data_IF_755355903136
#
_entry.id   IF_755355903136
#
_cell.length_a   1.000
_cell.length_b   1.000
_cell.length_c   1.000
_cell.angle_alpha   90.00
_cell.angle_beta   90.00
_cell.angle_gamma   90.00
#
_symmetry.space_group_name_H-M   'P 1'
#
loop_
_entity.id
_entity.type
_entity.pdbx_description
1 polymer ?
#
# COMPACT_ATOMS: atom_id res chain seq x y z
N UNK A 1 37.68 -11.48 22.19
CA UNK A 1 36.56 -10.02 21.20
C UNK A 1 35.13 -10.64 21.57
N UNK A 2 34.22 -10.35 21.95
CA UNK A 2 32.66 -10.77 21.81
C UNK A 2 32.44 -11.48 19.98
N UNK A 3 32.21 -12.84 19.90
CA UNK A 3 31.79 -12.67 18.45
C UNK A 3 30.40 -11.60 18.40
N UNK A 4 30.66 -11.13 16.76
CA UNK A 4 29.64 -9.99 16.00
C UNK A 4 28.41 -10.69 15.93
N UNK A 5 27.28 -9.88 16.06
CA UNK A 5 25.93 -10.65 16.28
C UNK A 5 25.51 -9.26 15.07
N UNK A 6 24.46 -10.58 14.08
CA UNK A 6 23.94 -10.14 12.90
C UNK A 6 22.20 -10.72 13.04
N UNK A 7 21.21 -9.54 13.26
CA UNK A 7 19.60 -9.75 13.34
C UNK A 7 19.57 -9.69 11.82
N UNK A 8 18.84 -10.25 11.24
CA UNK A 8 18.15 -10.38 10.24
C UNK A 8 16.82 -10.41 9.79
N UNK A 9 15.98 -8.82 9.74
CA UNK A 9 15.09 -9.06 9.49
C UNK A 9 13.82 -8.86 8.22
N UNK A 10 13.45 -9.78 8.10
CA UNK A 10 12.55 -10.26 6.58
C UNK A 10 11.79 -8.98 5.97
N UNK A 11 11.87 -8.23 4.80
CA UNK A 11 11.42 -7.37 4.08
C UNK A 11 10.62 -7.84 3.47
N UNK A 12 10.61 -8.88 2.88
CA UNK A 12 9.67 -9.39 1.75
C UNK A 12 8.23 -9.44 1.38
N UNK A 13 7.89 -9.20 0.58
CA UNK A 13 5.94 -9.01 0.54
C UNK A 13 5.12 -9.36 1.56
N UNK A 14 5.28 -11.06 2.14
CA UNK A 14 4.59 -11.22 3.13
C UNK A 14 5.02 -10.88 4.47
N UNK A 15 6.37 -10.95 4.96
CA UNK A 15 6.55 -10.16 5.99
C UNK A 15 6.37 -8.78 6.13
N UNK A 16 6.60 -8.07 5.31
CA UNK A 16 6.15 -6.41 5.34
C UNK A 16 4.94 -6.53 5.41
N UNK A 17 3.74 -7.01 4.54
CA UNK A 17 2.19 -7.06 5.34
C UNK A 17 1.93 -7.10 6.45
N UNK A 18 2.91 -8.04 6.95
CA UNK A 18 2.57 -8.80 8.54
C UNK A 18 3.04 -7.59 9.54
N UNK A 19 3.63 -6.49 8.72
CA UNK A 19 4.54 -5.95 10.12
C UNK A 19 6.17 -5.84 10.00
N UNK A 20 6.76 -6.52 8.81
CA UNK A 20 8.10 -6.57 9.59
C UNK A 20 8.73 -5.30 9.77
N UNK A 21 8.50 -4.11 8.99
CA UNK A 21 9.14 -2.83 9.07
C UNK A 21 8.93 -2.68 10.60
N UNK A 22 8.27 -2.70 11.18
CA UNK A 22 7.81 -2.54 12.15
C UNK A 22 8.43 -3.13 13.52
N UNK A 23 8.51 -4.14 13.36
CA UNK A 23 9.59 -5.34 14.22
C UNK A 23 10.97 -4.70 13.61
N UNK A 24 11.31 -4.25 12.49
CA UNK A 24 12.63 -4.05 12.36
C UNK A 24 13.16 -2.91 13.48
N UNK A 25 12.12 -2.26 13.44
CA UNK A 25 12.09 -0.54 13.82
C UNK A 25 12.37 -0.49 15.52
N UNK A 26 11.40 -1.57 15.84
CA UNK A 26 11.40 -2.19 17.27
C UNK A 26 12.83 -2.74 17.97
N UNK A 27 13.44 -3.73 16.78
CA UNK A 27 14.55 -4.19 17.31
C UNK A 27 16.17 -3.27 16.97
N UNK A 28 15.99 -2.29 16.41
CA UNK A 28 16.94 -1.41 16.26
C UNK A 28 16.85 -0.75 17.74
N UNK A 29 15.16 -0.33 17.84
CA UNK A 29 15.44 0.41 19.57
C UNK A 29 15.88 -0.13 20.39
N UNK A 30 15.57 -1.34 20.72
CA UNK A 30 16.15 -2.10 21.32
C UNK A 30 17.63 -2.61 21.87
N UNK A 31 17.98 -2.37 20.72
CA UNK A 31 19.35 -2.74 20.55
C UNK A 31 20.52 -1.67 20.70
N UNK A 32 19.66 -0.77 20.90
CA UNK A 32 20.64 1.12 20.96
C UNK A 32 21.25 0.65 22.32
N UNK A 33 22.66 1.14 22.54
CA UNK A 33 23.07 1.27 23.08
C UNK A 33 24.07 -0.17 23.52
N UNK A 34 23.72 -1.47 22.93
CA UNK A 34 24.15 -2.60 22.80
C UNK A 34 25.47 -2.69 21.71
N UNK A 35 26.71 -3.03 22.10
CA UNK A 35 27.62 -3.28 21.39
C UNK A 35 27.90 -4.57 20.77
N UNK A 36 28.55 -4.36 19.66
CA UNK A 36 28.16 -5.71 18.30
C UNK A 36 27.54 -6.58 18.36
N UNK A 37 26.58 -5.74 18.17
CA UNK A 37 25.27 -6.15 17.67
C UNK A 37 24.87 -5.42 16.36
N UNK A 38 24.33 -6.16 15.10
CA UNK A 38 23.96 -4.93 13.84
C UNK A 38 22.57 -5.52 13.65
N UNK A 39 21.11 -4.70 13.22
CA UNK A 39 20.39 -4.91 12.90
C UNK A 39 20.47 -4.84 11.36
N UNK A 40 19.63 -5.11 10.61
CA UNK A 40 19.70 -5.11 9.05
C UNK A 40 17.85 -5.34 8.40
N UNK A 41 17.93 -4.95 7.45
CA UNK A 41 16.67 -5.76 6.29
C UNK A 41 17.17 -6.90 5.46
N UNK A 42 16.52 -7.63 5.67
CA UNK A 42 16.80 -9.01 4.83
C UNK A 42 15.73 -9.29 3.86
N UNK A 43 16.40 -10.14 2.59
CA UNK A 43 15.39 -10.34 1.31
C UNK A 43 14.63 -11.52 2.23
N UNK A 44 13.58 -12.06 1.55
CA UNK A 44 12.53 -13.62 1.81
C UNK A 44 13.47 -14.55 3.01
N UNK A 45 12.96 -14.85 3.81
CA UNK A 45 13.89 -16.00 4.83
C UNK A 45 13.17 -17.27 4.45
N UNK A 46 12.59 -17.15 3.85
CA UNK A 46 11.72 -18.67 3.67
C UNK A 46 10.75 -19.05 4.73
N UNK A 47 10.07 -18.38 5.22
CA UNK A 47 9.18 -18.69 6.55
C UNK A 47 8.13 -17.50 6.79
N UNK A 48 7.47 -17.56 4.49
CA UNK A 48 6.82 -16.39 4.23
C UNK A 48 5.38 -16.87 5.22
N UNK A 49 4.95 -17.73 5.45
CA UNK A 49 3.51 -18.67 5.91
C UNK A 49 3.32 -18.15 7.42
N UNK A 50 4.25 -17.80 7.97
CA UNK A 50 4.87 -17.26 9.73
C UNK A 50 5.35 -16.42 9.63
N UNK A 51 5.02 -15.17 8.68
CA UNK A 51 5.86 -13.72 8.53
C UNK A 51 4.91 -13.19 10.49
N UNK A 52 5.36 -12.05 10.47
CA UNK A 52 6.92 -11.76 10.48
C UNK A 52 8.02 -12.37 10.50
N UNK A 53 9.10 -12.57 9.75
CA UNK A 53 10.05 -13.51 10.51
C UNK A 53 11.55 -12.95 10.52
N UNK A 54 12.33 -13.21 11.29
CA UNK A 54 13.91 -12.70 11.67
C UNK A 54 14.87 -13.57 11.87
N UNK A 55 15.96 -13.46 11.60
CA UNK A 55 17.06 -14.67 11.62
C UNK A 55 17.98 -13.94 12.35
N UNK A 56 18.76 -14.68 13.38
CA UNK A 56 19.75 -14.28 14.45
C UNK A 56 21.12 -15.14 14.10
N UNK A 57 22.03 -14.37 14.04
CA UNK A 57 23.46 -15.05 12.92
C UNK A 57 24.46 -14.55 14.64
N UNK A 58 25.02 -15.77 15.02
CA UNK A 58 25.36 -15.26 16.35
C UNK A 58 26.78 -16.35 16.15
N UNK A 59 28.41 -16.13 16.11
CA UNK A 59 29.51 -17.45 16.42
C UNK A 59 28.96 -18.65 15.41
N UNK A 60 28.62 -18.33 14.23
CA UNK A 60 28.44 -19.74 13.29
C UNK A 60 26.98 -20.44 13.26
N UNK A 61 25.94 -19.94 14.65
CA UNK A 61 24.81 -20.76 14.58
C UNK A 61 23.80 -19.67 14.14
N UNK A 62 22.82 -20.07 13.38
CA UNK A 62 21.87 -19.81 12.66
C UNK A 62 20.66 -19.98 13.56
N UNK A 63 19.22 -18.80 13.96
CA UNK A 63 18.60 -19.05 14.42
C UNK A 63 17.18 -18.54 13.77
N UNK A 64 16.00 -19.27 13.61
CA UNK A 64 14.92 -18.26 12.51
C UNK A 64 13.83 -18.09 13.58
N UNK A 65 13.41 -17.27 14.17
CA UNK A 65 12.31 -16.38 14.77
C UNK A 65 11.06 -16.00 13.91
N UNK A 66 9.95 -16.61 13.69
CA UNK A 66 8.87 -16.44 13.27
C UNK A 66 7.10 -15.85 13.59
N UNK A 67 6.11 -15.35 13.42
CA UNK A 67 5.34 -14.64 13.72
C UNK A 67 5.46 -14.39 14.91
N UNK A 68 6.55 -12.80 14.64
CA UNK A 68 7.01 -11.67 15.55
C UNK A 68 5.90 -10.14 15.73
N UNK A 69 4.66 -11.31 16.32
CA UNK A 69 3.62 -9.97 16.34
C UNK A 69 3.42 -9.12 17.95
N UNK A 70 4.47 -9.75 18.24
CA UNK A 70 4.33 -9.14 19.85
C UNK A 70 5.65 -8.46 20.35
N UNK A 71 5.81 -7.61 21.40
CA UNK A 71 6.60 -6.85 21.72
C UNK A 71 8.11 -7.56 22.53
N UNK A 72 7.50 -8.76 23.19
CA UNK A 72 7.75 -9.88 24.20
C UNK A 72 8.91 -10.71 22.58
N UNK A 73 8.53 -10.98 21.55
CA UNK A 73 8.79 -11.32 20.76
C UNK A 73 10.24 -10.71 20.41
N UNK A 74 9.88 -10.01 20.04
CA UNK A 74 11.51 -8.87 19.76
C UNK A 74 12.15 -8.99 20.28
N UNK A 75 12.13 -8.57 22.31
CA UNK A 75 12.79 -9.16 23.19
C UNK A 75 13.67 -9.90 23.33
N UNK A 76 13.07 -10.94 22.77
CA UNK A 76 13.53 -12.31 23.05
C UNK A 76 14.11 -12.85 21.88
N UNK A 77 14.48 -11.78 20.89
CA UNK A 77 15.21 -12.00 19.60
C UNK A 77 16.30 -10.85 20.29
N UNK A 78 16.38 -9.89 20.70
CA UNK A 78 17.55 -9.10 21.28
C UNK A 78 18.32 -10.11 22.43
N UNK A 79 17.38 -10.67 23.31
CA UNK A 79 18.25 -11.49 24.48
C UNK A 79 18.67 -12.91 23.87
N UNK A 80 17.96 -13.37 22.85
CA UNK A 80 18.98 -14.74 21.96
C UNK A 80 20.00 -13.84 21.26
N UNK A 81 20.06 -12.78 20.45
CA UNK A 81 21.31 -12.33 19.85
C UNK A 81 22.40 -11.58 21.09
N UNK A 82 21.87 -11.21 22.17
CA UNK A 82 23.07 -10.39 22.57
C UNK A 82 23.69 -10.99 23.92
N UNK A 83 22.67 -11.92 24.71
CA UNK A 83 22.69 -12.48 25.79
C UNK A 83 22.19 -11.13 27.00
N UNK A 84 21.77 -10.18 26.74
CA UNK A 84 21.68 -8.95 27.46
C UNK A 84 19.94 -9.08 27.62
N UNK A 85 19.64 -9.61 29.10
CA UNK A 85 18.10 -9.34 29.45
C UNK A 85 17.40 -7.72 29.31
N UNK A 86 16.13 -8.10 28.72
CA UNK A 86 15.46 -6.64 29.12
C UNK A 86 14.54 -6.29 30.25
N UNK A 87 14.52 -5.33 30.42
CA UNK A 87 13.26 -5.53 31.77
C UNK A 87 11.96 -5.23 30.66
N UNK A 88 11.09 -6.40 30.72
CA UNK A 88 9.58 -6.46 30.49
C UNK A 88 9.14 -5.16 31.28
N UNK A 89 9.37 -5.00 32.73
CA UNK A 89 8.51 -4.78 33.49
C UNK A 89 8.50 -3.00 33.57
N UNK A 90 9.58 -2.32 32.38
CA UNK A 90 9.15 -1.23 31.86
C UNK A 90 7.73 -0.66 31.11
N UNK A 91 6.60 -0.19 31.82
CA UNK A 91 5.34 -0.11 31.27
C UNK A 91 5.29 1.09 30.16
N UNK A 92 6.37 2.57 30.23
CA UNK A 92 6.94 3.19 29.50
C UNK A 92 7.95 2.89 28.58
N UNK A 93 8.93 1.98 28.33
CA UNK A 93 9.30 1.00 27.39
C UNK A 93 8.50 0.41 26.70
N UNK A 94 7.46 -0.27 27.11
CA UNK A 94 6.08 -1.17 26.43
C UNK A 94 5.56 -0.42 25.58
N UNK A 95 4.83 0.63 26.21
CA UNK A 95 4.14 1.93 25.46
C UNK A 95 4.71 2.24 24.74
N UNK A 96 6.06 2.98 24.51
CA UNK A 96 6.87 3.24 23.24
C UNK A 96 7.55 2.47 22.05
N UNK A 97 7.51 1.25 22.43
CA UNK A 97 7.61 0.33 21.37
C UNK A 97 6.53 -0.14 20.29
N UNK A 98 5.19 -0.38 21.68
CA UNK A 98 3.61 -0.21 21.00
C UNK A 98 3.65 0.86 19.85
N UNK A 99 3.73 1.92 20.61
CA UNK A 99 3.52 3.48 19.64
C UNK A 99 4.47 3.10 18.46
N UNK A 100 5.87 2.93 18.64
CA UNK A 100 6.87 3.04 17.16
C UNK A 100 6.12 2.15 16.56
N UNK A 101 5.52 0.75 16.75
CA UNK A 101 5.25 -0.21 16.23
C UNK A 101 4.08 0.33 15.54
N UNK A 102 3.16 0.55 15.67
CA UNK A 102 1.78 1.17 14.99
C UNK A 102 1.88 2.41 14.10
N UNK A 103 2.93 3.38 14.38
CA UNK A 103 3.15 4.49 13.88
C UNK A 103 3.86 3.71 12.72
N UNK A 104 4.78 2.67 12.48
CA UNK A 104 5.20 2.33 11.39
C UNK A 104 4.66 1.12 10.26
N UNK A 105 3.92 0.43 10.78
CA UNK A 105 2.52 -0.11 9.91
C UNK A 105 1.79 0.55 9.52
N UNK A 106 1.64 2.21 9.60
CA UNK A 106 0.78 2.89 9.28
C UNK A 106 1.44 3.54 8.17
N UNK A 107 2.61 4.04 8.34
CA UNK A 107 3.41 4.81 7.26
C UNK A 107 3.45 3.25 6.10
N UNK A 108 4.06 2.78 6.28
CA UNK A 108 4.27 1.22 5.35
C UNK A 108 2.69 1.39 4.64
N UNK A 109 1.51 1.10 5.54
CA UNK A 109 0.01 0.79 5.11
C UNK A 109 -0.72 2.03 4.21
N UNK A 110 0.42 3.74 4.71
CA UNK A 110 -0.19 4.17 3.94
C UNK A 110 0.70 4.60 2.41
N UNK A 111 1.95 4.29 2.56
CA UNK A 111 2.58 4.07 1.13
C UNK A 111 1.91 3.06 0.39
N UNK A 112 1.67 1.87 0.97
CA UNK A 112 0.63 0.68 -0.01
C UNK A 112 -0.57 0.73 -0.27
N UNK A 113 -1.16 2.44 0.26
CA UNK A 113 -2.91 2.68 0.28
C UNK A 113 -3.73 1.64 0.67
N UNK A 114 -2.97 1.11 1.88
CA UNK A 114 -3.85 0.28 2.51
C UNK A 114 -4.51 0.91 3.94
N UNK A 115 -5.08 1.59 3.37
CA UNK A 115 -6.49 2.51 3.91
C UNK A 115 -7.01 1.93 5.56
N UNK A 116 -7.23 0.16 5.26
CA UNK A 116 -7.88 -0.09 6.32
C UNK A 116 -7.07 -0.60 7.47
N UNK A 117 -5.83 -1.16 7.24
CA UNK A 117 -4.57 -1.15 7.64
C UNK A 117 -4.53 0.18 8.64
N UNK A 118 -4.03 0.98 7.68
CA UNK A 118 -3.46 2.48 8.37
C UNK A 118 -4.61 3.48 9.63
N UNK A 119 -5.78 2.75 9.39
CA UNK A 119 -6.91 3.32 10.19
C UNK A 119 -7.23 2.04 11.24
N UNK A 120 -6.58 1.06 11.50
CA UNK A 120 -6.55 0.24 12.42
C UNK A 120 -5.86 0.82 13.88
N UNK A 121 -7.15 0.44 14.91
CA UNK A 121 -6.67 0.94 16.20
C UNK A 121 -6.37 2.77 16.54
N UNK A 122 -6.68 3.32 15.28
CA UNK A 122 -6.55 5.08 15.28
C UNK A 122 -7.25 5.61 16.40
N UNK A 123 -8.62 5.33 16.50
CA UNK A 123 -9.16 6.14 17.53
C UNK A 123 -9.10 5.42 18.46
N UNK A 124 -9.18 4.52 19.10
CA UNK A 124 -8.60 4.20 20.53
C UNK A 124 -7.12 4.49 20.69
N UNK A 125 -6.01 4.57 19.51
CA UNK A 125 -5.11 5.79 20.29
C UNK A 125 -5.18 7.30 20.19
N UNK A 126 -6.12 7.91 19.82
CA UNK A 126 -6.52 9.14 20.07
C UNK A 126 -7.06 9.45 21.53
N UNK A 127 -7.93 8.67 21.76
CA UNK A 127 -9.03 8.25 23.22
C UNK A 127 -7.54 8.31 24.17
N UNK A 128 -6.98 7.50 24.10
CA UNK A 128 -6.20 6.85 25.09
C UNK A 128 -4.63 8.18 25.32
N UNK A 129 -4.53 8.56 24.15
CA UNK A 129 -3.39 9.52 24.64
C UNK A 129 -3.32 11.19 25.30
N UNK A 130 -2.36 11.40 25.92
CA UNK A 130 -2.21 12.60 26.88
C UNK A 130 -2.20 13.85 25.72
N UNK A 131 -3.11 15.14 26.04
CA UNK A 131 -3.37 16.24 25.38
C UNK A 131 -2.34 16.96 24.12
N UNK A 132 -1.48 16.55 24.81
CA UNK A 132 -0.03 17.10 23.72
C UNK A 132 0.16 15.80 22.37
N UNK A 133 0.01 15.00 22.53
CA UNK A 133 -0.33 14.20 21.57
C UNK A 133 -1.66 14.05 20.83
N UNK A 134 -2.41 13.73 21.44
CA UNK A 134 -3.94 13.24 21.19
C UNK A 134 -3.97 14.30 19.86
N UNK A 135 -3.86 15.58 19.80
CA UNK A 135 -4.35 16.81 18.86
C UNK A 135 -3.36 16.28 17.53
N UNK A 136 -1.60 15.54 17.78
CA UNK A 136 -0.98 15.04 16.47
C UNK A 136 -1.63 14.30 15.96
N UNK A 137 -2.28 12.99 16.81
CA UNK A 137 -2.58 11.84 16.52
C UNK A 137 -4.20 12.12 15.59
N UNK A 138 -4.99 13.19 16.32
CA UNK A 138 -6.15 13.48 16.11
C UNK A 138 -6.00 14.03 14.34
N UNK A 139 -5.38 15.05 14.33
CA UNK A 139 -4.85 15.46 12.38
C UNK A 139 -4.47 14.10 11.60
N UNK A 140 -3.57 13.35 12.28
CA UNK A 140 -3.19 12.30 11.56
C UNK A 140 -4.43 11.35 11.25
N UNK A 141 -5.42 11.10 12.12
CA UNK A 141 -6.43 10.43 11.72
C UNK A 141 -7.55 11.21 10.93
N UNK A 142 -7.86 12.55 10.99
CA UNK A 142 -8.28 13.20 10.26
C UNK A 142 -7.92 13.06 9.00
N UNK A 143 -6.32 12.82 8.26
CA UNK A 143 -5.78 12.82 6.97
C UNK A 143 -6.39 11.27 6.69
N UNK A 144 -5.84 10.13 7.40
CA UNK A 144 -6.17 9.05 7.08
C UNK A 144 -7.74 8.96 6.25
N UNK A 145 -8.81 9.46 7.44
CA UNK A 145 -9.81 9.49 6.67
C UNK A 145 -10.28 10.23 5.56
N UNK A 146 -9.65 11.26 5.46
CA UNK A 146 -9.62 12.35 4.17
C UNK A 146 -9.04 10.92 3.00
N UNK A 147 -8.10 10.78 3.19
CA UNK A 147 -7.70 10.08 1.96
C UNK A 147 -8.42 8.47 2.01
N UNK A 148 -9.43 7.95 2.99
CA UNK A 148 -10.05 6.96 3.04
C UNK A 148 -11.20 7.16 2.56
N UNK A 149 -11.48 8.43 2.01
CA UNK A 149 -12.55 8.80 1.32
C UNK A 149 -13.91 8.68 2.28
N UNK A 150 -13.46 9.00 3.42
CA UNK A 150 -14.56 9.25 5.06
C UNK A 150 -14.28 10.57 5.40
N UNK A 151 -14.98 11.46 3.99
CA UNK A 151 -15.07 13.15 4.64
C UNK A 151 -15.61 13.88 5.26
N UNK A 152 -17.04 13.09 5.92
CA UNK A 152 -16.89 13.65 7.20
C UNK A 152 -16.64 13.24 8.31
N UNK A 153 -16.51 12.43 8.45
CA UNK A 153 -15.50 11.73 9.70
C UNK A 153 -14.43 12.66 9.71
N UNK A 154 -13.62 13.00 8.93
CA UNK A 154 -12.54 13.83 8.54
C UNK A 154 -12.65 15.33 9.16
N UNK A 155 -13.27 15.90 8.45
CA UNK A 155 -14.20 16.73 9.09
C UNK A 155 -14.45 17.05 10.47
N UNK A 156 -14.86 16.35 11.07
CA UNK A 156 -15.44 16.07 12.63
C UNK A 156 -13.88 15.94 13.08
N UNK A 157 -12.41 15.33 12.99
CA UNK A 157 -11.52 15.37 13.66
C UNK A 157 -10.80 16.32 13.26
N UNK A 158 -10.42 17.28 12.19
CA UNK A 158 -9.85 18.32 12.00
C UNK A 158 -11.07 19.74 12.38
N UNK A 159 -11.68 19.69 12.22
CA UNK A 159 -12.74 20.97 13.11
C UNK A 159 -11.88 20.78 14.85
N UNK A 160 -11.74 19.56 15.43
CA UNK A 160 -11.40 19.11 16.94
C UNK A 160 -10.26 19.57 16.99
N UNK A 161 -9.11 19.59 16.29
CA UNK A 161 -7.76 20.14 16.18
C UNK A 161 -7.56 21.18 15.87
N UNK A 162 -8.54 22.04 14.60
CA UNK A 162 -8.47 23.38 14.49
C UNK A 162 -9.04 24.11 15.87
N UNK A 163 -10.00 24.01 16.68
CA UNK A 163 -10.64 23.92 17.86
C UNK A 163 -9.48 24.19 18.87
N UNK A 164 -9.01 23.45 19.13
CA UNK A 164 -7.91 23.21 20.28
C UNK A 164 -6.15 23.76 19.97
N UNK A 165 -5.92 24.51 19.26
CA UNK A 165 -4.97 24.55 18.48
C UNK A 165 -4.42 25.70 19.17
N UNK A 166 -3.31 26.47 19.74
CA UNK A 166 -2.91 27.27 20.28
C UNK A 166 -2.78 28.43 19.15
N UNK A 167 -2.31 30.05 19.90
CA UNK A 167 -2.43 30.82 18.73
C UNK A 167 -0.79 31.29 19.02
N UNK A 168 0.04 30.18 18.89
CA UNK A 168 1.48 30.37 18.65
C UNK A 168 2.06 29.99 17.40
N UNK A 169 3.03 30.81 16.57
CA UNK A 169 3.09 31.00 15.33
C UNK A 169 3.40 29.61 14.64
N UNK A 170 4.62 28.18 15.51
CA UNK A 170 4.50 27.09 15.01
C UNK A 170 2.93 26.26 14.46
N UNK A 171 1.92 26.22 15.41
CA UNK A 171 0.84 26.02 15.46
C UNK A 171 0.20 27.15 14.28
N UNK A 172 0.67 28.52 13.90
CA UNK A 172 -0.15 28.91 12.50
C UNK A 172 0.25 28.06 11.33
N UNK A 173 1.52 27.57 11.15
CA UNK A 173 1.94 26.85 10.02
C UNK A 173 0.73 25.46 9.72
N UNK A 174 0.74 24.91 10.71
CA UNK A 174 0.33 23.76 11.20
C UNK A 174 -1.51 23.50 10.68
N UNK A 175 -1.66 24.62 11.29
CA UNK A 175 -3.10 25.19 11.21
C UNK A 175 -3.45 25.71 9.29
N UNK A 176 -2.96 26.53 8.81
CA UNK A 176 -2.94 26.66 7.31
C UNK A 176 -2.98 25.49 6.69
N UNK A 177 -1.93 24.47 6.86
CA UNK A 177 -2.42 23.13 6.54
C UNK A 177 -3.43 21.82 6.48
N UNK A 178 -4.28 22.66 7.75
CA UNK A 178 -5.30 22.10 8.35
C UNK A 178 -6.60 22.99 7.82
N UNK A 179 -6.06 24.12 7.37
CA UNK A 179 -7.26 24.87 6.47
C UNK A 179 -7.05 24.14 4.95
N UNK A 180 -6.24 24.12 4.45
CA UNK A 180 -6.14 23.71 3.08
C UNK A 180 -6.50 22.40 3.22
N UNK A 181 -6.36 21.49 4.05
CA UNK A 181 -7.01 19.22 4.13
C UNK A 181 -8.48 20.23 3.79
N UNK A 182 -9.11 20.62 4.75
CA UNK A 182 -10.47 20.89 5.00
C UNK A 182 -11.02 22.03 4.02
N UNK A 183 -10.57 22.86 3.02
CA UNK A 183 -11.27 23.27 1.96
C UNK A 183 -11.24 22.17 0.61
N UNK A 184 -10.05 21.54 0.60
CA UNK A 184 -9.67 19.86 -0.20
C UNK A 184 -10.98 19.46 0.01
N UNK A 185 -11.47 18.86 1.26
CA UNK A 185 -12.37 18.22 1.76
C UNK A 185 -14.11 18.60 1.20
N UNK A 186 -14.35 19.92 2.13
CA UNK A 186 -15.24 20.89 1.57
C UNK A 186 -15.38 21.18 -0.29
N UNK A 187 -14.09 21.16 -1.02
CA UNK A 187 -14.41 21.08 -2.41
C UNK A 187 -14.83 19.65 -2.84
N UNK A 188 -14.38 18.46 -2.24
CA UNK A 188 -14.84 17.12 -2.56
C UNK A 188 -16.44 17.07 -2.51
N UNK A 189 -16.89 17.84 -1.46
CA UNK A 189 -18.29 17.99 -0.62
C UNK A 189 -19.05 18.63 -1.40
N UNK A 190 -18.69 19.83 -2.37
CA UNK A 190 -19.31 20.61 -2.88
C UNK A 190 -19.76 21.68 -1.97
N UNK A 191 -19.00 22.15 -0.91
CA UNK A 191 -19.45 22.69 0.19
C UNK A 191 -19.14 24.23 -0.08
N UNK A 192 -19.15 25.17 -1.07
CA UNK A 192 -18.88 26.36 -1.44
C UNK A 192 -18.39 27.54 -0.43
N UNK A 193 -19.51 27.50 0.03
CA UNK A 193 -19.68 28.87 1.41
C UNK A 193 -18.88 28.39 2.53
N UNK A 194 -18.46 27.53 2.92
CA UNK A 194 -17.28 26.76 4.33
C UNK A 194 -15.69 27.30 3.65
N UNK A 195 -15.59 27.19 1.84
CA UNK A 195 -14.50 27.42 1.26
C UNK A 195 -14.31 29.12 1.89
N UNK A 196 -14.79 29.86 1.32
CA UNK A 196 -15.28 31.34 1.78
C UNK A 196 -14.92 31.60 2.96
N UNK A 197 -15.84 30.73 3.85
CA UNK A 197 -15.81 31.10 5.57
C UNK A 197 -14.04 30.83 5.82
N UNK A 198 -13.63 29.86 5.24
CA UNK A 198 -12.01 29.63 5.55
C UNK A 198 -11.14 30.29 4.38
N UNK A 199 -11.34 31.14 3.95
CA UNK A 199 -10.66 32.52 3.01
C UNK A 199 -10.50 33.70 3.68
N UNK A 200 -11.88 33.71 4.61
CA UNK A 200 -11.51 35.05 5.59
C UNK A 200 -10.81 34.58 6.77
N UNK A 201 -10.61 33.59 7.30
CA UNK A 201 -9.56 33.36 8.06
C UNK A 201 -8.57 33.05 7.56
N UNK A 202 -7.95 32.65 6.75
CA UNK A 202 -6.83 32.91 5.94
C UNK A 202 -6.29 34.18 5.99
N UNK A 203 -6.98 34.96 5.45
CA UNK A 203 -6.76 36.67 5.37
C UNK A 203 -6.63 37.34 6.76
N UNK A 204 -7.47 36.93 7.89
CA UNK A 204 -7.19 37.09 9.12
C UNK A 204 -5.97 36.67 10.08
N UNK A 205 -5.04 35.52 9.38
CA UNK A 205 -3.98 34.53 10.37
C UNK A 205 -3.19 35.93 9.37
N UNK A 206 -2.88 36.48 8.11
CA UNK A 206 -1.88 36.62 6.97
C UNK A 206 -1.70 37.96 7.43
N UNK A 207 -2.33 38.50 8.15
CA UNK A 207 -2.62 40.16 8.15
C UNK A 207 -0.82 40.67 8.31
N UNK A 208 0.12 40.54 8.35
CA UNK A 208 1.21 40.42 7.97
C UNK A 208 2.29 41.18 6.70
N UNK A 209 2.27 42.26 6.24
CA UNK A 209 2.74 42.95 4.98
C UNK A 209 3.85 42.18 4.55
N UNK A 210 5.03 41.58 5.46
CA UNK A 210 5.75 40.76 5.05
C UNK A 210 5.50 39.23 4.07
N UNK A 211 4.45 38.87 5.02
CA UNK A 211 3.52 37.67 4.26
C UNK A 211 3.05 37.46 3.32
N UNK A 212 2.67 38.26 2.72
CA UNK A 212 1.59 38.52 1.03
C UNK A 212 2.36 37.78 0.42
N UNK A 213 3.24 36.86 -0.35
CA UNK A 213 3.32 36.16 -1.07
C UNK A 213 2.43 34.72 -0.69
N UNK A 214 2.78 34.59 0.63
CA UNK A 214 2.08 32.94 1.06
C UNK A 214 0.67 33.88 0.99
N UNK A 215 -0.05 34.21 1.41
CA UNK A 215 -1.49 34.69 1.13
C UNK A 215 -1.77 34.74 0.31
N UNK A 216 -1.25 35.20 -0.78
CA UNK A 216 -1.78 35.11 -2.46
C UNK A 216 -1.71 33.83 -2.70
N UNK A 217 -0.54 32.99 -2.33
CA UNK A 217 -0.95 31.39 -2.78
C UNK A 217 -1.73 30.79 -2.22
N UNK A 218 -2.04 30.74 -1.14
CA UNK A 218 -3.24 30.07 -0.09
C UNK A 218 -4.37 30.72 -1.11
N UNK A 219 -4.69 31.97 -0.78
CA UNK A 219 -5.83 32.00 -1.46
C UNK A 219 -6.41 31.37 -2.98
N UNK A 220 -5.47 31.48 -3.84
CA UNK A 220 -5.38 31.41 -5.18
C UNK A 220 -5.86 29.61 -5.06
N UNK A 221 -5.30 28.86 -3.94
CA UNK A 221 -5.31 27.53 -3.26
C UNK A 221 -6.70 27.41 -3.61
N UNK A 222 -7.65 28.19 -2.56
CA UNK A 222 -8.54 28.35 -2.13
C UNK A 222 -9.94 28.69 -3.29
N UNK A 223 -9.55 29.47 -3.99
CA UNK A 223 -10.43 29.91 -5.74
C UNK A 223 -10.52 28.69 -6.40
N UNK A 224 -9.22 27.76 -6.59
CA UNK A 224 -9.59 26.95 -7.39
C UNK A 224 -10.11 25.74 -6.67
N UNK A 225 -10.31 25.61 -5.40
CA UNK A 225 -11.03 24.75 -4.34
C UNK A 225 -12.46 25.16 -4.67
N UNK A 226 -12.78 26.17 -4.16
CA UNK A 226 -13.90 26.98 -4.41
C UNK A 226 -14.68 26.58 -5.94
N UNK A 227 -14.04 26.60 -7.02
CA UNK A 227 -14.39 26.61 -8.11
C UNK A 227 -14.78 24.89 -8.84
N UNK A 228 -13.86 24.16 -7.75
CA UNK A 228 -14.47 22.31 -8.08
C UNK A 228 -15.66 22.20 -7.13
N UNK A 229 -15.75 22.72 -5.81
CA UNK A 229 -17.30 22.86 -5.15
C UNK A 229 -18.38 23.34 -5.88
N UNK A 230 -18.08 24.51 -6.33
CA UNK A 230 -19.21 24.87 -7.30
C UNK A 230 -19.65 23.94 -8.63
N UNK A 231 -18.60 23.61 -9.06
CA UNK A 231 -18.93 22.26 -10.34
C UNK A 231 -19.72 20.87 -9.61
N UNK A 232 -19.19 20.53 -8.45
CA UNK A 232 -20.06 19.44 -7.64
C UNK A 232 -21.39 19.68 -7.59
N UNK A 233 -21.27 20.62 -7.10
CA UNK A 233 -22.56 21.50 -6.48
C UNK A 233 -23.86 21.31 -7.65
N UNK A 234 -23.56 22.11 -8.90
CA UNK A 234 -24.06 21.84 -9.99
C UNK A 234 -24.21 20.92 -10.96
N UNK A 235 -23.61 20.11 -10.22
CA UNK A 235 -23.78 18.30 -10.88
C UNK A 235 -24.88 17.86 -10.13
N UNK A 236 -25.61 16.71 -11.14
CA UNK A 236 -26.88 16.25 -11.11
C UNK A 236 -26.75 15.69 -9.60
N UNK A 237 -27.88 15.08 -8.87
CA UNK A 237 -27.74 14.44 -7.71
C UNK A 237 -26.72 12.94 -7.39
N UNK A 238 -27.17 12.43 -9.30
CA UNK A 238 -26.87 10.86 -8.99
C UNK A 238 -25.01 11.50 -9.36
N UNK A 239 -24.37 12.52 -9.69
CA UNK A 239 -23.29 12.79 -9.71
C UNK A 239 -22.33 13.16 -8.62
N UNK A 240 -23.42 13.55 -7.64
CA UNK A 240 -23.16 14.21 -6.55
C UNK A 240 -22.24 12.63 -5.57
N UNK A 241 -20.82 13.11 -4.77
CA UNK A 241 -19.89 12.06 -3.85
C UNK A 241 -19.84 10.98 -4.26
N UNK A 242 -19.47 10.24 -5.36
CA UNK A 242 -18.88 9.45 -5.54
C UNK A 242 -17.27 9.22 -4.33
N UNK A 243 -17.91 8.51 -3.67
CA UNK A 243 -16.44 8.73 -2.88
C UNK A 243 -15.28 8.31 -3.08
N UNK A 244 -14.13 8.86 -3.25
CA UNK A 244 -12.91 9.03 -3.74
C UNK A 244 -11.96 8.61 -2.38
N UNK A 245 -11.50 7.06 -3.01
CA UNK A 245 -10.63 6.70 -1.86
C UNK A 245 -9.51 6.78 -3.26
N UNK A 246 -8.02 7.82 -2.55
CA UNK A 246 -6.78 8.12 -2.27
C UNK A 246 -6.21 6.79 -3.22
N UNK A 247 -5.55 6.98 -4.20
CA UNK A 247 -5.04 5.78 -4.93
C UNK A 247 -5.63 4.84 -5.76
N UNK A 248 -7.01 4.84 -5.33
CA UNK A 248 -8.09 3.81 -6.50
C UNK A 248 -8.65 4.86 -7.09
N UNK A 249 -9.04 4.08 -8.28
CA UNK A 249 -9.70 4.30 -9.50
C UNK A 249 -11.13 3.53 -9.43
N UNK A 250 -12.21 3.66 -10.28
CA UNK A 250 -13.25 3.28 -10.15
C UNK A 250 -13.14 2.57 -11.70
N UNK A 251 -13.27 0.82 -11.83
CA UNK A 251 -13.47 -0.05 -12.32
C UNK A 251 -15.11 -0.39 -12.63
N UNK A 252 -15.25 -1.26 -14.10
CA UNK A 252 -16.64 -1.57 -13.70
C UNK A 252 -16.10 -3.42 -14.71
N UNK A 253 -17.33 -4.02 -13.78
CA UNK A 253 -16.61 -5.91 -14.45
C UNK A 253 -17.53 -5.69 -15.66
N UNK A 254 -16.57 -5.80 -16.71
CA UNK A 254 -16.96 -6.61 -18.06
C UNK A 254 -17.59 -7.69 -18.62
N UNK A 255 -16.96 -8.38 -18.08
CA UNK A 255 -17.30 -9.96 -18.36
C UNK A 255 -16.18 -11.18 -17.27
N UNK A 256 -17.38 -12.36 -17.11
CA UNK A 256 -16.15 -13.21 -16.50
C UNK A 256 -16.68 -14.61 -17.34
N UNK A 257 -15.04 -14.81 -17.33
CA UNK A 257 -14.73 -16.17 -18.51
C UNK A 257 -14.29 -17.56 -17.33
N UNK A 258 -15.38 -18.61 -16.81
CA UNK A 258 -14.91 -19.43 -16.27
C UNK A 258 -13.50 -20.23 -16.86
N UNK A 259 -12.40 -20.58 -16.18
CA UNK A 259 -11.17 -21.40 -16.61
C UNK A 259 -11.32 -22.47 -16.12
N UNK A 260 -11.68 -22.73 -14.66
CA UNK A 260 -11.95 -23.96 -14.22
C UNK A 260 -13.01 -23.99 -13.42
N UNK A 261 -12.84 -25.51 -12.82
CA UNK A 261 -14.26 -25.51 -11.42
C UNK A 261 -14.20 -24.43 -10.41
N UNK A 262 -12.75 -23.78 -9.86
CA UNK A 262 -12.03 -22.79 -8.98
C UNK A 262 -11.69 -21.82 -9.36
N UNK A 263 -11.73 -21.32 -10.59
CA UNK A 263 -10.98 -20.23 -11.22
C UNK A 263 -12.12 -19.35 -12.21
N UNK A 264 -11.49 -17.93 -12.64
CA UNK A 264 -12.05 -17.63 -13.18
C UNK A 264 -11.42 -16.43 -13.83
N UNK A 265 -11.46 -15.66 -14.93
CA UNK A 265 -11.05 -14.36 -15.17
C UNK A 265 -12.15 -13.62 -15.38
N UNK A 266 -11.94 -12.35 -14.55
CA UNK A 266 -12.74 -11.25 -14.35
C UNK A 266 -12.07 -9.82 -15.01
N UNK A 267 -12.59 -9.52 -16.47
CA UNK A 267 -12.67 -8.49 -16.73
C UNK A 267 -12.82 -7.36 -16.82
N UNK A 268 -12.12 -6.26 -16.61
CA UNK A 268 -12.33 -5.03 -15.83
C UNK A 268 -12.15 -3.83 -16.98
N UNK A 269 -13.26 -2.72 -16.73
CA UNK A 269 -12.72 -1.66 -17.85
C UNK A 269 -12.94 -0.24 -17.06
N UNK A 270 -12.13 0.32 -17.34
CA UNK A 270 -12.17 1.67 -16.74
C UNK A 270 -12.10 3.28 -17.48
N UNK A 271 -12.91 4.04 -17.59
CA UNK A 271 -12.68 5.29 -17.93
C UNK A 271 -12.05 6.36 -17.09
N UNK A 272 -11.33 5.82 -16.23
CA UNK A 272 -10.70 6.68 -14.93
C UNK A 272 -9.61 7.27 -15.47
N UNK A 273 -9.43 8.48 -15.19
CA UNK A 273 -8.12 9.02 -15.35
C UNK A 273 -6.95 8.99 -13.91
N UNK A 274 -7.71 8.76 -13.29
CA UNK A 274 -7.31 8.21 -11.93
C UNK A 274 -6.29 6.72 -11.59
N UNK A 275 -6.42 5.72 -12.51
CA UNK A 275 -5.94 4.93 -12.29
C UNK A 275 -4.43 4.83 -12.37
N UNK A 276 -4.25 5.62 -12.70
CA UNK A 276 -2.62 5.96 -12.55
C UNK A 276 -1.68 5.08 -13.67
N UNK A 277 -0.73 4.66 -13.59
CA UNK A 277 0.08 3.84 -14.52
C UNK A 277 0.96 3.46 -14.72
N UNK A 278 1.05 1.98 -14.67
CA UNK A 278 2.34 0.92 -14.59
C UNK A 278 3.39 1.73 -15.47
N UNK A 279 3.33 2.63 -16.80
CA UNK A 279 4.13 2.66 -17.76
C UNK A 279 5.01 3.77 -17.46
N UNK A 280 6.08 3.45 -17.46
CA UNK A 280 7.29 4.52 -17.12
C UNK A 280 7.34 5.85 -17.98
N UNK A 281 7.16 5.47 -19.05
CA UNK A 281 6.59 7.15 -19.98
C UNK A 281 4.92 7.60 -19.99
N UNK A 282 3.86 7.32 -19.10
CA UNK A 282 2.83 8.10 -18.80
C UNK A 282 3.08 9.31 -18.59
N UNK A 283 2.11 9.79 -17.90
CA UNK A 283 2.06 11.20 -17.78
C UNK A 283 2.22 11.01 -15.51
N UNK A 284 2.72 9.89 -15.29
CA UNK A 284 3.70 9.86 -14.04
C UNK A 284 5.07 8.98 -14.20
N UNK A 285 6.29 9.31 -13.86
CA UNK A 285 7.03 8.72 -14.22
C UNK A 285 6.86 7.79 -13.41
N UNK A 286 6.79 6.29 -13.49
CA UNK A 286 7.33 4.91 -12.88
C UNK A 286 9.02 5.17 -13.76
N UNK A 287 10.00 5.17 -12.70
CA UNK A 287 11.23 4.90 -13.37
C UNK A 287 11.96 3.70 -14.08
N UNK A 288 11.24 2.72 -13.75
CA UNK A 288 11.59 1.10 -13.73
C UNK A 288 10.62 0.54 -14.51
N UNK A 289 11.18 -1.07 -14.92
CA UNK A 289 9.96 -2.46 -15.54
C UNK A 289 9.71 -2.85 -14.42
N UNK A 290 8.78 -3.31 -14.21
CA UNK A 290 8.51 -4.29 -12.90
C UNK A 290 7.46 -5.09 -13.29
N UNK A 291 7.35 -6.30 -12.14
CA UNK A 291 6.38 -6.34 -11.94
C UNK A 291 5.33 -6.13 -11.08
N UNK A 292 3.81 -6.11 -11.27
CA UNK A 292 3.16 -5.18 -10.23
C UNK A 292 1.64 -6.11 -10.20
N UNK A 293 0.71 -5.63 -8.85
CA UNK A 293 -0.36 -5.83 -8.60
C UNK A 293 -0.61 -4.76 -8.69
N UNK A 294 -2.04 -4.81 -8.49
CA UNK A 294 -3.52 -3.97 -7.75
C UNK A 294 -3.84 -4.40 -6.36
N UNK A 295 -4.35 -3.36 -5.77
CA UNK A 295 -5.39 -3.91 -4.43
C UNK A 295 -6.57 -3.36 -5.15
N UNK A 296 -7.11 -4.89 -4.68
CA UNK A 296 -9.22 -4.64 -5.01
C UNK A 296 -10.10 -4.36 -3.61
N UNK A 297 -11.07 -3.30 -3.29
CA UNK A 297 -11.26 -3.09 -2.54
C UNK A 297 -12.83 -4.06 -2.38
N UNK A 298 -13.07 -5.00 -1.28
CA UNK A 298 -14.48 -5.96 -1.61
C UNK A 298 -15.17 -5.21 -0.74
N UNK A 299 -15.98 -4.91 -0.97
CA UNK A 299 -17.21 -3.92 -0.31
C UNK A 299 -17.70 -5.03 0.71
N UNK A 300 -18.11 -5.26 1.86
CA UNK A 300 -18.75 -6.74 2.65
C UNK A 300 -19.13 -5.92 3.89
N UNK A 301 -19.29 -4.46 3.92
CA UNK A 301 -19.42 -3.72 5.45
C UNK A 301 -18.13 -3.97 6.59
N UNK A 302 -18.64 -4.38 8.23
CA UNK A 302 -17.95 -4.33 8.68
C UNK A 302 -17.06 -5.90 9.08
N UNK A 303 -16.04 -5.83 9.32
CA UNK A 303 -14.81 -6.68 8.80
C UNK A 303 -14.23 -6.64 10.13
N UNK A 304 -13.15 -7.91 10.60
CA UNK A 304 -12.17 -7.81 10.88
C UNK A 304 -10.61 -7.20 10.94
N UNK A 305 -10.18 -6.77 9.81
CA UNK A 305 -9.35 -6.08 9.47
C UNK A 305 -8.99 -4.53 9.69
N UNK A 306 -9.79 -3.53 9.81
CA UNK A 306 -9.89 -2.45 10.49
C UNK A 306 -11.65 -1.82 10.00
N UNK A 307 -11.47 -0.52 10.75
CA UNK A 307 -12.65 0.35 10.41
C UNK A 307 -13.85 0.49 9.08
N UNK A 308 -12.83 0.11 7.75
CA UNK A 308 -13.51 0.55 6.62
C UNK A 308 -14.29 -0.90 6.73
N UNK A 309 -15.20 -0.40 5.53
CA UNK A 309 -16.60 -1.25 5.19
C UNK A 309 -15.75 -2.34 4.32
N UNK A 310 -14.32 -2.68 3.69
CA UNK A 310 -14.44 -3.49 2.68
C UNK A 310 -12.79 -4.66 3.00
N UNK A 311 -12.78 -5.44 2.23
CA UNK A 311 -11.18 -6.37 2.05
C UNK A 311 -10.25 -5.62 1.17
N UNK A 312 -9.14 -5.40 1.61
CA UNK A 312 -8.20 -5.29 0.83
C UNK A 312 -7.21 -6.84 0.16
N UNK A 313 -7.40 -6.60 -1.31
CA UNK A 313 -6.60 -7.81 -1.63
C UNK A 313 -5.92 -7.45 -2.74
N UNK A 314 -4.43 -7.90 -2.93
CA UNK A 314 -3.40 -7.99 -4.00
C UNK A 314 -4.31 -8.63 -4.92
N UNK A 315 -3.93 -8.47 -6.13
CA UNK A 315 -3.72 -9.29 -7.50
C UNK A 315 -2.45 -8.79 -8.63
N UNK A 316 -2.26 -9.70 -9.02
CA UNK A 316 -1.49 -9.66 -10.10
C UNK A 316 -2.44 -9.79 -11.52
N UNK A 317 -2.42 -8.92 -12.18
CA UNK A 317 -2.75 -9.07 -13.15
C UNK A 317 -2.63 -9.74 -14.94
N UNK A 318 -3.10 -10.07 -15.22
CA UNK A 318 -2.52 -11.35 -16.39
C UNK A 318 -2.63 -9.93 -17.56
N UNK A 319 -3.90 -9.30 -17.28
CA UNK A 319 -3.63 -8.05 -18.84
C UNK A 319 -2.48 -7.25 -18.53
N UNK A 320 -1.56 -7.18 -19.71
CA UNK A 320 -0.74 -5.99 -20.01
C UNK A 320 -0.37 -4.36 -19.51
N UNK A 321 0.51 -4.14 -19.19
CA UNK A 321 0.53 -2.35 -18.99
C UNK A 321 -0.17 -1.84 -19.96
N UNK A 322 0.24 -2.28 -21.29
CA UNK A 322 -0.83 -1.37 -22.35
C UNK A 322 -2.10 -1.24 -22.60
N UNK A 323 -2.81 -2.13 -22.62
CA UNK A 323 -4.14 -3.15 -21.57
C UNK A 323 -4.42 -1.85 -20.68
N UNK A 324 -3.85 -1.59 -19.55
CA UNK A 324 -4.09 -1.22 -18.52
C UNK A 324 -4.29 0.64 -18.87
N UNK A 325 -3.13 0.99 -19.39
CA UNK A 325 -3.56 2.45 -19.95
C UNK A 325 -4.66 2.70 -21.01
N UNK A 326 -5.04 1.29 -21.98
CA UNK A 326 -6.31 1.69 -22.49
C UNK A 326 -7.80 1.18 -21.34
N UNK A 327 -7.00 1.17 -20.21
CA UNK A 327 -8.75 0.79 -19.10
C UNK A 327 -8.88 -0.30 -19.10
N UNK A 328 -8.56 -1.11 -19.60
CA UNK A 328 -8.66 -2.80 -19.55
C UNK A 328 -7.91 -3.68 -18.10
N UNK A 329 -8.18 -4.63 -17.30
CA UNK A 329 -7.38 -5.00 -16.40
C UNK A 329 -8.57 -6.49 -16.38
N UNK A 330 -7.72 -7.35 -16.57
CA UNK A 330 -7.88 -8.75 -16.76
C UNK A 330 -7.28 -9.67 -15.52
N UNK A 331 -8.11 -9.65 -14.31
CA UNK A 331 -7.45 -10.70 -13.06
C UNK A 331 -8.02 -12.43 -13.18
N UNK A 332 -7.09 -12.77 -13.10
CA UNK A 332 -7.22 -14.51 -12.93
C UNK A 332 -7.27 -14.87 -11.49
N UNK A 333 -8.64 -15.21 -10.73
CA UNK A 333 -9.15 -15.19 -9.44
C UNK A 333 -9.33 -16.81 -9.37
N UNK A 334 -9.04 -17.28 -8.39
CA UNK A 334 -9.55 -18.99 -7.97
C UNK A 334 -10.16 -18.27 -6.89
N UNK A 335 -11.23 -18.80 -6.91
CA UNK A 335 -12.44 -19.00 -5.90
C UNK A 335 -12.75 -20.08 -4.29
N UNK A 336 -12.58 -19.43 -3.42
CA UNK A 336 -12.16 -20.03 -2.19
C UNK A 336 -14.22 -20.03 -1.64
N UNK A 337 -14.16 -21.01 -1.56
CA UNK A 337 -15.95 -21.66 -0.77
C UNK A 337 -15.93 -20.57 0.62
N UNK A 338 -14.84 -20.49 1.00
CA UNK A 338 -15.19 -19.47 2.27
C UNK A 338 -14.16 -18.21 2.22
N UNK A 339 -13.61 -17.92 0.96
CA UNK A 339 -12.73 -16.79 0.78
C UNK A 339 -14.21 -15.75 0.65
N UNK A 340 -14.07 -14.89 1.73
CA UNK A 340 -14.82 -13.42 1.62
C UNK A 340 -14.61 -12.46 0.64
N UNK A 341 -13.30 -11.90 0.17
CA UNK A 341 -13.59 -11.22 -1.44
C UNK A 341 -13.44 -11.22 -2.40
N UNK A 342 -13.57 -13.41 -2.64
CA UNK A 342 -13.07 -13.98 -3.70
C UNK A 342 -14.77 -14.44 -3.83
N UNK A 343 -15.74 -14.67 -2.57
CA UNK A 343 -16.75 -14.84 -3.13
C UNK A 343 -17.89 -13.72 -3.13
N UNK A 344 -17.78 -12.39 -2.63
CA UNK A 344 -17.97 -11.13 -2.56
C UNK A 344 -17.69 -11.12 -4.54
N UNK A 345 -16.69 -10.98 -4.71
CA UNK A 345 -16.34 -10.63 -6.30
C UNK A 345 -17.64 -11.57 -7.43
N UNK A 346 -17.58 -13.00 -6.65
CA UNK A 346 -18.53 -13.83 -7.80
C UNK A 346 -20.01 -13.42 -7.46
N UNK A 347 -20.17 -12.49 -6.77
CA UNK A 347 -21.89 -12.45 -7.08
C UNK A 347 -21.66 -10.63 -7.62
N UNK A 348 -20.44 -10.24 -7.49
CA UNK A 348 -20.62 -8.93 -8.60
C UNK A 348 -21.91 -9.38 -9.94
N UNK A 349 -22.57 -7.98 -10.04
CA UNK A 349 -22.82 -8.31 -11.40
C UNK A 349 -22.47 -7.92 -12.80
N UNK A 350 -22.39 -7.69 -13.86
CA UNK A 350 -21.45 -7.51 -15.09
C UNK A 350 -22.03 -5.85 -14.93
N UNK A 351 -21.05 -4.81 -15.15
CA UNK A 351 -21.22 -3.50 -14.90
C UNK A 351 -21.17 -2.87 -13.60
N UNK A 352 -20.75 -3.83 -12.40
CA UNK A 352 -21.03 -3.80 -11.11
C UNK A 352 -19.70 -2.98 -11.07
N UNK A 353 -19.59 -2.25 -10.10
CA UNK A 353 -18.49 -1.24 -9.30
C UNK A 353 -17.55 -1.58 -8.59
N UNK A 354 -16.46 -1.35 -8.78
CA UNK A 354 -15.46 -1.91 -7.90
C UNK A 354 -13.93 -1.09 -8.09
N UNK A 355 -13.64 -1.10 -6.85
CA UNK A 355 -11.82 -0.22 -6.66
C UNK A 355 -10.87 -0.77 -6.88
N UNK A 356 -9.70 -0.70 -7.77
CA UNK A 356 -8.90 -1.12 -7.82
C UNK A 356 -7.78 0.06 -7.70
N UNK A 357 -6.65 -0.22 -7.13
CA UNK A 357 -5.37 0.83 -6.61
C UNK A 357 -4.81 1.15 -8.17
N UNK A 358 -4.02 1.48 -7.88
CA UNK A 358 -2.93 2.38 -9.11
C UNK A 358 -1.75 0.50 -9.11
N UNK A 359 -1.39 0.27 -9.88
CA UNK A 359 -0.48 -0.90 -10.09
C UNK A 359 0.78 -0.34 -9.19
N UNK A 360 0.61 -1.37 -8.37
CA UNK A 360 2.19 -1.34 -7.02
C UNK A 360 3.36 -2.12 -7.22
N UNK A 361 4.36 -1.76 -7.07
CA UNK A 361 5.68 -2.57 -7.40
C UNK A 361 5.66 -3.98 -6.91
N UNK A 362 5.79 -5.05 -7.27
CA UNK A 362 5.71 -6.61 -6.95
C UNK A 362 7.15 -6.85 -6.58
N UNK A 363 8.26 -6.83 -7.85
CA UNK A 363 9.70 -7.25 -7.80
C UNK A 363 10.07 -5.68 -8.79
N UNK A 364 11.16 -5.78 -8.80
CA UNK A 364 11.98 -5.01 -10.41
C UNK A 364 12.52 -6.19 -11.34
N UNK A 365 12.62 -5.46 -12.36
CA UNK A 365 13.24 -6.18 -13.68
C UNK A 365 14.21 -5.37 -14.71
N UNK A 366 15.06 -6.29 -14.92
CA UNK A 366 15.31 -7.62 -15.40
C UNK A 366 15.66 -8.32 -13.49
N UNK A 367 16.17 -7.84 -12.59
CA UNK A 367 16.44 -8.72 -11.44
C UNK A 367 15.73 -9.58 -10.97
N UNK A 368 14.37 -9.55 -11.14
CA UNK A 368 13.38 -10.05 -10.19
C UNK A 368 13.82 -9.68 -8.47
N UNK A 369 14.18 -9.03 -7.84
CA UNK A 369 14.13 -8.96 -6.78
C UNK A 369 13.95 -7.92 -6.05
N UNK A 370 13.12 -7.72 -5.09
CA UNK A 370 12.88 -6.44 -3.92
C UNK A 370 13.93 -5.52 -4.45
N UNK A 371 13.34 -4.22 -3.68
CA UNK A 371 14.51 -3.23 -3.76
C UNK A 371 15.90 -2.92 -3.46
N UNK A 372 15.71 -3.64 -2.53
CA UNK A 372 17.24 -3.71 -1.46
C UNK A 372 18.36 -3.97 -2.25
N UNK A 373 17.95 -4.96 -3.01
CA UNK A 373 19.06 -5.51 -3.76
C UNK A 373 19.57 -5.01 -5.11
N UNK A 374 18.63 -4.38 -5.93
CA UNK A 374 18.24 -4.21 -7.28
C UNK A 374 19.30 -4.26 -8.49
N UNK A 375 20.08 -3.12 -7.50
CA UNK A 375 20.72 -2.37 -8.39
C UNK A 375 22.19 -3.22 -8.93
N UNK A 376 22.87 -4.24 -8.39
CA UNK A 376 23.73 -5.17 -7.94
C UNK A 376 23.32 -6.86 -8.86
N UNK A 377 22.33 -7.06 -9.06
CA UNK A 377 21.62 -8.43 -9.86
C UNK A 377 21.29 -8.66 -10.72
N UNK A 378 22.24 -9.15 -11.86
CA UNK A 378 21.91 -9.69 -12.69
C UNK A 378 21.95 -11.09 -13.50
N UNK A 379 21.00 -11.33 -13.52
CA UNK A 379 20.85 -13.22 -13.47
C UNK A 379 20.70 -13.77 -14.72
N UNK A 380 22.02 -14.79 -14.98
CA UNK A 380 22.08 -15.65 -16.32
C UNK A 380 21.15 -16.73 -16.57
N UNK A 381 20.13 -16.71 -15.62
CA UNK A 381 18.76 -17.32 -15.87
C UNK A 381 17.45 -17.48 -15.18
N UNK A 382 16.27 -17.64 -15.20
CA UNK A 382 15.36 -17.28 -14.00
C UNK A 382 15.04 -19.08 -14.08
N UNK A 383 14.02 -18.97 -12.91
CA UNK A 383 13.70 -20.27 -12.66
C UNK A 383 12.90 -20.00 -11.67
N UNK A 384 11.22 -20.18 -12.45
CA UNK A 384 10.07 -19.63 -11.78
C UNK A 384 9.43 -21.19 -11.11
N UNK A 385 9.30 -21.15 -10.07
CA UNK A 385 8.79 -22.46 -9.17
C UNK A 385 7.20 -21.85 -8.40
N UNK A 386 5.65 -22.07 -9.46
CA UNK A 386 5.00 -21.69 -9.41
C UNK A 386 3.93 -22.28 -9.02
N UNK A 387 2.92 -22.25 -7.79
CA UNK A 387 1.75 -23.14 -7.64
C UNK A 387 0.30 -22.83 -7.68
N UNK A 388 -0.83 -23.14 -8.12
CA UNK A 388 -2.16 -22.64 -8.28
C UNK A 388 -2.00 -21.54 -8.69
N UNK A 389 -2.65 -20.20 -8.37
CA UNK A 389 -2.68 -19.12 -9.26
C UNK A 389 -1.64 -18.49 -9.08
N UNK A 390 -0.14 -18.67 -8.39
CA UNK A 390 0.63 -18.09 -8.58
C UNK A 390 1.54 -17.59 -9.77
N UNK A 391 0.65 -18.94 -10.36
CA UNK A 391 1.05 -18.76 -12.39
C UNK A 391 0.80 -17.51 -12.82
N UNK A 392 -0.02 -16.25 -12.54
CA UNK A 392 -0.01 -14.89 -13.03
C UNK A 392 0.89 -14.28 -12.87
N UNK A 393 2.15 -14.40 -12.29
CA UNK A 393 3.38 -13.95 -12.46
C UNK A 393 3.87 -14.41 -13.42
N UNK A 394 4.32 -15.32 -13.83
CA UNK A 394 4.65 -16.05 -15.09
C UNK A 394 4.15 -14.75 -16.11
N UNK A 395 2.91 -14.64 -16.58
CA UNK A 395 2.27 -14.19 -17.75
C UNK A 395 3.07 -12.96 -17.54
N UNK A 396 3.39 -12.19 -16.33
CA UNK A 396 3.75 -10.76 -16.50
C UNK A 396 5.23 -10.64 -16.81
N UNK A 397 6.02 -11.39 -16.18
CA UNK A 397 7.46 -12.00 -16.65
C UNK A 397 7.81 -12.20 -17.76
N UNK A 398 7.14 -13.09 -18.49
CA UNK A 398 7.20 -13.52 -19.72
C UNK A 398 6.55 -11.81 -20.85
N UNK A 399 5.89 -11.11 -20.36
CA UNK A 399 5.77 -9.52 -21.12
C UNK A 399 6.58 -9.18 -20.91
N UNK A 400 7.84 -9.25 -20.17
CA UNK A 400 8.66 -8.28 -20.24
C UNK A 400 9.98 -8.97 -21.03
N UNK A 401 9.83 -9.94 -21.35
CA UNK A 401 10.82 -11.17 -23.03
C UNK A 401 9.98 -10.37 -24.12
N UNK A 402 8.98 -10.02 -24.77
CA UNK A 402 8.19 -9.44 -26.04
C UNK A 402 8.39 -7.42 -26.11
N UNK A 403 8.73 -7.62 -27.03
CA UNK A 403 8.47 -6.07 -27.64
C UNK A 403 7.37 -5.90 -27.80
N UNK A 404 7.11 -4.47 -27.39
CA UNK A 404 5.37 -4.49 -27.48
C UNK A 404 4.24 -4.84 -26.46
N UNK A 405 5.06 -5.70 -25.45
CA UNK A 405 4.29 -5.88 -23.79
C UNK A 405 5.21 -5.66 -22.99
N UNK A 406 6.50 -5.39 -23.01
CA UNK A 406 7.23 -5.22 -22.00
C UNK A 406 6.99 -3.66 -22.14
N UNK A 407 7.84 -3.31 -20.52
CA UNK A 407 7.28 -1.77 -20.10
C UNK A 407 8.63 -0.91 -20.58
N UNK A 408 8.47 -0.30 -21.73
CA UNK A 408 9.73 0.41 -22.69
C UNK A 408 9.68 -0.12 -24.19
N UNK A 409 10.84 0.28 -24.92
CA UNK A 409 10.76 0.35 -26.22
C UNK A 409 11.38 -1.02 -26.13
N UNK A 410 12.02 -2.01 -25.57
CA UNK A 410 13.28 -3.12 -25.89
C UNK A 410 12.55 -4.24 -24.56
N UNK A 411 12.15 -5.61 -24.79
CA UNK A 411 12.77 -6.73 -23.96
C UNK A 411 13.50 -6.48 -22.86
N UNK A 412 12.89 -6.47 -21.90
CA UNK A 412 13.86 -6.13 -20.33
C UNK A 412 14.54 -7.84 -19.92
N UNK A 413 13.55 -8.77 -20.19
CA UNK A 413 14.35 -9.87 -19.50
C UNK A 413 15.06 -10.56 -21.65
N UNK A 414 16.36 -10.99 -21.22
CA UNK A 414 16.65 -11.72 -22.12
C UNK A 414 17.19 -12.81 -21.65
N UNK A 415 17.46 -13.14 -20.05
CA UNK A 415 18.16 -14.63 -20.07
C UNK A 415 17.07 -15.76 -19.79
N UNK A 416 17.54 -16.91 -20.33
CA UNK A 416 16.53 -17.98 -20.28
C UNK A 416 15.40 -17.87 -18.86
N UNK A 417 14.29 -18.78 -19.08
CA UNK A 417 13.38 -19.15 -18.30
C UNK A 417 12.80 -20.14 -18.41
N UNK A 418 13.30 -20.87 -17.08
CA UNK A 418 12.19 -22.15 -16.80
C UNK A 418 10.87 -22.15 -15.49
N UNK A 419 10.09 -22.66 -16.24
CA UNK A 419 8.95 -22.80 -15.37
C UNK A 419 8.92 -23.96 -14.78
N UNK A 420 8.97 -24.42 -13.57
CA UNK A 420 8.00 -25.83 -12.76
C UNK A 420 6.49 -24.96 -12.12
N UNK A 421 5.48 -25.29 -12.39
CA UNK A 421 4.02 -25.39 -12.03
C UNK A 421 3.32 -26.49 -11.26
N UNK A 422 2.68 -26.27 -10.29
CA UNK A 422 2.51 -27.17 -9.43
C UNK A 422 1.22 -27.01 -9.24
N UNK A 423 -0.01 -27.80 -9.71
CA UNK A 423 -1.29 -27.16 -9.65
C UNK A 423 -2.45 -28.68 -9.34
N UNK A 424 -3.43 -28.29 -9.26
CA UNK A 424 -4.38 -29.65 -8.87
C UNK A 424 -4.82 -29.67 -10.71
N UNK A 425 -5.00 -31.34 -10.28
CA UNK A 425 -5.64 -31.67 -12.27
C UNK A 425 -6.44 -31.10 -12.53
N UNK A 426 -7.40 -30.65 -11.63
CA UNK A 426 -8.81 -29.78 -12.26
C UNK A 426 -8.84 -28.12 -12.43
N UNK A 427 -7.57 -27.90 -11.44
CA UNK A 427 -7.11 -26.34 -12.10
C UNK A 427 -5.81 -25.89 -12.60
N UNK A 428 -5.87 -26.76 -14.09
CA UNK A 428 -4.19 -26.23 -14.54
C UNK A 428 -5.08 -24.89 -15.19
N UNK A 429 -4.12 -23.90 -15.64
CA UNK A 429 -4.34 -22.24 -15.56
C UNK A 429 -3.40 -22.05 -16.29
N UNK A 430 -3.85 -20.91 -17.27
CA UNK A 430 -2.90 -20.86 -18.59
C UNK A 430 -2.03 -21.28 -19.42
N UNK A 431 -2.80 -22.56 -19.46
CA UNK A 431 -1.69 -24.09 -20.50
C UNK A 431 -1.56 -23.39 -21.47
N UNK A 432 -2.72 -22.69 -22.37
CA UNK A 432 -2.87 -22.04 -23.68
C UNK A 432 -1.40 -21.68 -24.09
N UNK A 433 -1.66 -20.30 -23.16
CA UNK A 433 -0.67 -19.12 -22.99
C UNK A 433 0.76 -19.23 -23.00
N UNK A 434 0.73 -20.07 -22.00
CA UNK A 434 2.03 -21.08 -21.64
C UNK A 434 2.88 -21.59 -23.08
N UNK A 435 1.99 -22.59 -22.96
CA UNK A 435 2.47 -23.29 -24.82
C UNK A 435 2.73 -22.15 -25.90
N UNK A 436 1.61 -21.78 -26.10
CA UNK A 436 2.29 -20.78 -26.76
C UNK A 436 3.77 -19.69 -26.61
N UNK A 437 4.04 -19.32 -25.47
CA UNK A 437 5.15 -18.93 -25.37
C UNK A 437 6.06 -20.11 -25.44
N UNK A 438 6.46 -21.24 -24.92
CA UNK A 438 6.95 -22.66 -25.27
C UNK A 438 7.21 -22.46 -26.87
N UNK A 439 6.32 -22.86 -27.36
CA UNK A 439 6.33 -22.61 -28.97
C UNK A 439 7.02 -21.53 -29.68
N UNK A 440 6.68 -20.72 -29.43
CA UNK A 440 7.56 -19.15 -30.04
C UNK A 440 9.20 -18.86 -29.75
N UNK A 441 9.71 -19.64 -28.52
CA UNK A 441 11.21 -19.65 -28.34
C UNK A 441 11.23 -20.68 -29.62
N UNK A 442 10.94 -21.34 -29.52
CA UNK A 442 11.59 -22.60 -31.14
C UNK A 442 11.94 -21.74 -31.69
N UNK A 443 11.05 -20.83 -32.59
CA UNK A 443 11.24 -20.24 -34.13
C UNK A 443 12.52 -19.30 -33.72
N UNK A 444 13.48 -19.18 -32.67
CA UNK A 444 14.17 -17.63 -32.44
C UNK A 444 15.49 -17.70 -32.11
N UNK A 445 15.68 -19.39 -32.35
CA UNK A 445 17.09 -19.89 -32.73
C UNK A 445 17.16 -20.48 -33.98
#
# INVERSE_FOLDING_TARGET
>A
MLPRTDILVCQAGSCRRAGSEAVLVEIEELTKGIQNCRVNAANCLGACDSAPSTLVWRGGRERLFTKINETEKSVRIVEAATGVKLNLDDPEMLQRMAVARQTRVRQQACLESKWNLALAGMREQVSNACQKRRLKLQLEFGELLHKAGLWEESLEQLAQVQKAAPSNLEVIMGNLEVIMTLAQIFANLGRAEEITNLENQVKRICCDPEDGRLEIELLSRLSKFQTEAASIASALPDALCDRRVESYAVWHLESVTVVSKHSAVYRFISRDRKRGTPNPRGRGRSVWPKIWHTTLLATLGANAEGPLPWLERDYTPVSTSQEWEKGHCDLLVKIYRDGKATSWLSQQPIGGKIWLSHPMRTVGVPSLVSELNEAAFSPASYLLILAGTGIVVAEQVLHHTQAGKCFGPSPAIRSPIRLIHSCRSDDILMTSELLGWCSSGLVAE
#
